data_IF_340689511742
#
_entry.id   IF_340689511742
#
_cell.length_a   1.000
_cell.length_b   1.000
_cell.length_c   1.000
_cell.angle_alpha   90.00
_cell.angle_beta   90.00
_cell.angle_gamma   90.00
#
_symmetry.space_group_name_H-M   'P 1'
#
loop_
_entity.id
_entity.type
_entity.pdbx_description
1 polymer ?
#
# COMPACT_ATOMS: atom_id res chain seq x y z
N UNK A 1 -0.73 19.76 -8.92
CA UNK A 1 0.69 19.08 -8.12
C UNK A 1 1.60 20.15 -8.28
N UNK A 2 1.83 20.53 -6.86
CA UNK A 2 2.85 21.84 -7.30
C UNK A 2 4.40 21.27 -6.54
N UNK A 3 5.60 22.06 -6.77
CA UNK A 3 6.85 21.77 -5.92
C UNK A 3 6.89 21.16 -4.78
N UNK A 4 5.90 22.55 -3.77
CA UNK A 4 6.01 22.18 -2.46
C UNK A 4 5.41 20.81 -1.68
N UNK A 5 4.60 21.01 -2.70
CA UNK A 5 3.42 19.66 -2.24
C UNK A 5 4.73 18.37 -2.55
N UNK A 6 5.25 18.08 -3.35
CA UNK A 6 6.50 16.99 -3.95
C UNK A 6 7.26 17.33 -2.70
N UNK A 7 8.27 18.27 -2.56
CA UNK A 7 8.68 18.65 -1.36
C UNK A 7 8.64 18.02 0.58
N UNK A 8 7.16 18.47 0.37
CA UNK A 8 6.74 18.03 1.59
C UNK A 8 6.53 16.39 1.51
N UNK A 9 5.95 15.42 0.64
CA UNK A 9 5.84 14.16 0.26
C UNK A 9 7.18 13.59 0.47
N UNK A 10 8.75 14.00 -0.03
CA UNK A 10 9.94 13.56 0.29
C UNK A 10 10.02 13.40 1.54
N UNK A 11 10.04 14.60 2.40
CA UNK A 11 10.23 14.50 4.14
C UNK A 11 9.17 14.01 4.65
N UNK A 12 7.78 13.27 3.97
CA UNK A 12 7.10 12.11 4.47
C UNK A 12 7.82 10.97 4.17
N UNK A 13 8.50 10.68 3.25
CA UNK A 13 9.21 9.19 2.76
C UNK A 13 10.32 9.17 3.45
N UNK A 14 11.21 9.91 3.88
CA UNK A 14 12.28 9.98 4.90
C UNK A 14 11.85 9.81 5.75
N UNK A 15 11.25 10.20 6.68
CA UNK A 15 10.46 9.47 8.33
C UNK A 15 10.13 7.96 8.06
N UNK A 16 9.08 8.08 6.95
CA UNK A 16 9.16 6.57 6.86
C UNK A 16 10.09 5.22 6.59
N UNK A 17 11.26 5.59 5.99
CA UNK A 17 12.82 5.22 5.74
C UNK A 17 12.77 4.18 7.16
N UNK A 18 12.48 2.97 6.88
CA UNK A 18 13.01 2.25 7.99
C UNK A 18 12.18 2.51 9.07
N UNK A 19 10.92 2.94 9.26
CA UNK A 19 9.61 3.13 10.35
C UNK A 19 8.78 1.90 10.36
N UNK A 20 8.12 1.67 11.23
CA UNK A 20 7.41 0.95 11.51
C UNK A 20 5.96 1.24 12.73
N UNK A 21 5.26 0.51 12.68
CA UNK A 21 3.69 0.74 13.38
C UNK A 21 2.94 2.02 12.83
N UNK A 22 2.80 2.07 10.87
CA UNK A 22 2.37 2.97 10.81
C UNK A 22 1.48 2.40 9.65
N UNK A 23 -0.07 3.13 9.28
CA UNK A 23 -0.64 3.48 8.41
C UNK A 23 -0.60 4.17 6.93
N UNK A 24 -0.66 3.68 5.78
CA UNK A 24 -0.63 4.95 5.19
C UNK A 24 -2.01 5.13 4.20
N UNK A 25 -1.78 6.56 4.13
CA UNK A 25 -3.25 7.43 3.50
C UNK A 25 -3.02 8.05 2.79
N UNK A 26 -2.33 7.37 1.75
CA UNK A 26 -2.04 8.50 0.11
C UNK A 26 -3.73 8.47 -0.66
N UNK A 27 -3.74 8.95 -1.52
CA UNK A 27 -5.10 9.02 -2.54
C UNK A 27 -4.76 7.98 -3.27
N UNK A 28 -5.39 6.81 -3.02
CA UNK A 28 -5.63 5.24 -4.27
C UNK A 28 -6.26 6.17 -5.63
N UNK A 29 -6.79 7.34 -5.49
CA UNK A 29 -7.52 7.69 -7.19
C UNK A 29 -6.12 7.87 -8.04
N UNK A 30 -5.45 8.25 -7.55
CA UNK A 30 -3.98 8.50 -8.41
C UNK A 30 -3.28 7.45 -8.97
N UNK A 31 -3.51 6.32 -8.46
CA UNK A 31 -3.16 4.97 -9.20
C UNK A 31 -3.79 4.61 -10.37
N UNK A 32 -3.20 3.86 -11.21
CA UNK A 32 -4.26 2.83 -12.28
C UNK A 32 -4.44 1.90 -11.58
N UNK A 33 -5.80 1.20 -12.33
CA UNK A 33 -6.40 0.02 -11.49
C UNK A 33 -5.58 -1.16 -12.14
N UNK A 34 -5.44 -1.94 -11.19
CA UNK A 34 -4.61 -3.20 -10.76
C UNK A 34 -3.64 -2.76 -10.28
N UNK A 35 -2.67 -1.45 -9.44
CA UNK A 35 -1.73 -1.18 -8.88
C UNK A 35 -1.51 -2.02 -7.49
N UNK A 36 -0.48 -2.31 -7.29
CA UNK A 36 -0.41 -2.60 -6.22
C UNK A 36 0.22 -1.47 -5.36
N UNK A 37 -0.63 -1.54 -4.36
CA UNK A 37 0.28 -0.36 -2.58
C UNK A 37 0.33 -0.71 -1.32
N UNK A 38 1.13 -0.35 -0.84
CA UNK A 38 1.24 -0.45 0.79
C UNK A 38 0.02 -0.11 1.35
N UNK A 39 -0.12 -0.56 2.68
CA UNK A 39 -1.28 -0.33 3.66
C UNK A 39 -1.00 0.31 4.70
N UNK A 40 0.13 -0.41 5.09
CA UNK A 40 0.41 -0.61 6.25
C UNK A 40 1.85 -1.09 6.82
N UNK A 41 2.57 -0.68 7.66
CA UNK A 41 3.69 -1.23 7.99
C UNK A 41 3.64 -1.23 9.71
N UNK A 42 3.39 -2.92 10.21
CA UNK A 42 3.27 -3.03 11.94
C UNK A 42 4.41 -2.99 12.50
N UNK A 43 4.98 -3.13 13.80
CA UNK A 43 5.59 -3.33 14.56
C UNK A 43 6.64 -4.01 14.71
N UNK A 44 6.46 -5.33 13.82
CA UNK A 44 7.37 -5.92 13.56
C UNK A 44 8.05 -5.36 12.17
N UNK A 45 7.94 -4.87 11.56
CA UNK A 45 8.06 -4.45 9.97
C UNK A 45 7.66 -4.76 8.62
N UNK A 46 6.47 -6.12 8.95
CA UNK A 46 5.73 -6.90 8.21
C UNK A 46 5.12 -5.56 7.41
N UNK A 47 5.14 -5.81 5.88
CA UNK A 47 4.67 -4.86 4.95
C UNK A 47 3.27 -5.37 4.76
N UNK A 48 2.29 -4.63 4.29
CA UNK A 48 0.60 -5.00 3.79
C UNK A 48 0.53 -4.66 2.84
N UNK A 49 0.14 -5.33 1.15
CA UNK A 49 -0.20 -4.60 0.39
C UNK A 49 -1.48 -4.91 0.26
N UNK A 50 -2.21 -4.06 -0.84
CA UNK A 50 -3.49 -4.15 -1.03
C UNK A 50 -3.36 -3.77 -3.20
N UNK A 51 -4.28 -4.38 -3.69
CA UNK A 51 -4.56 -4.21 -5.22
C UNK A 51 -5.85 -3.08 -5.38
N UNK A 52 -5.15 -2.39 -6.34
CA UNK A 52 -6.60 -0.87 -6.41
C UNK A 52 -7.50 -1.67 -7.31
N UNK A 53 -8.73 -2.64 -7.08
CA UNK A 53 -9.81 -3.29 -7.97
C UNK A 53 -10.56 -2.03 -8.88
N UNK A 54 -10.81 -2.08 -10.77
CA UNK A 54 -11.58 -1.69 -11.21
C UNK A 54 -12.88 -0.84 -10.82
N UNK A 55 -13.20 -1.64 -10.09
CA UNK A 55 -15.00 -1.09 -9.23
C UNK A 55 -14.41 -1.24 -7.73
N UNK A 56 -15.52 -0.23 -7.60
CA UNK A 56 -15.70 -0.02 -6.09
C UNK A 56 -16.98 -0.83 -5.42
N UNK A 57 -16.11 -2.19 -5.17
CA UNK A 57 -16.85 -3.46 -4.29
C UNK A 57 -15.69 -3.96 -3.47
N UNK A 58 -15.84 -3.85 -1.78
CA UNK A 58 -14.80 -4.96 -1.17
C UNK A 58 -14.34 -6.03 -1.12
N UNK A 59 -13.64 -6.55 -0.31
CA UNK A 59 -13.78 -7.81 0.49
C UNK A 59 -13.15 -8.68 -0.65
N UNK A 60 -12.06 -9.80 -0.26
CA UNK A 60 -11.65 -11.12 -1.19
C UNK A 60 -10.56 -11.24 -0.54
N UNK A 61 -10.26 -11.93 0.76
CA UNK A 61 -9.19 -12.58 1.30
C UNK A 61 -9.04 -13.71 0.17
N UNK A 62 -7.93 -13.57 -1.08
CA UNK A 62 -7.43 -14.92 -2.01
C UNK A 62 -6.57 -15.49 -1.12
N UNK A 63 -7.14 -16.70 -0.03
CA UNK A 63 -6.80 -17.89 -0.08
C UNK A 63 -5.92 -18.22 -1.52
N UNK A 64 -4.71 -18.45 -1.89
CA UNK A 64 -3.98 -19.15 -2.81
C UNK A 64 -3.87 -20.73 -1.67
N UNK A 65 -4.69 -21.24 -2.70
CA UNK A 65 -4.59 -22.88 -2.46
C UNK A 65 -3.25 -23.39 -3.19
N UNK A 66 -1.89 -23.26 -2.56
CA UNK A 66 -1.10 -24.20 -2.70
C UNK A 66 -1.49 -25.68 -3.41
N UNK A 67 -1.22 -25.71 -4.26
CA UNK A 67 -1.59 -26.66 -5.30
C UNK A 67 -0.81 -27.77 -4.58
N UNK A 68 -1.75 -29.20 -4.01
CA UNK A 68 -1.44 -30.59 -3.91
C UNK A 68 -0.33 -30.60 -5.46
N UNK A 69 0.86 -30.72 -4.93
CA UNK A 69 1.60 -31.95 -6.36
C UNK A 69 2.09 -33.19 -5.38
N UNK A 70 1.35 -34.02 -5.95
CA UNK A 70 1.86 -35.63 -6.26
C UNK A 70 1.47 -36.15 -4.58
#
# INVERSE_FOLDING_TARGET
>A
FSPENFVENMHLMEHRYGGKGFVTGGDKNLLSNGTFYLTEVDSAYRRFYAKKSETGVANGTTIHENGIAN
#
